data_IF_796390829776
#
_entry.id   IF_796390829776
#
_cell.length_a   1.000
_cell.length_b   1.000
_cell.length_c   1.000
_cell.angle_alpha   90.00
_cell.angle_beta   90.00
_cell.angle_gamma   90.00
#
_symmetry.space_group_name_H-M   'P 1'
#
loop_
_entity.id
_entity.type
_entity.pdbx_description
1 polymer ?
#
# COMPACT_ATOMS: atom_id res chain seq x y z
N UNK A 1 10.16 20.73 41.24
CA UNK A 1 9.48 19.73 41.31
C UNK A 1 8.99 18.77 40.39
N UNK A 2 9.97 17.88 40.46
CA UNK A 2 9.46 16.65 38.90
C UNK A 2 8.04 16.41 38.89
N UNK A 3 7.91 16.05 37.50
CA UNK A 3 6.63 15.39 36.83
C UNK A 3 5.97 14.28 37.49
N UNK A 4 7.24 13.17 38.22
CA UNK A 4 7.08 11.96 38.41
C UNK A 4 6.45 11.92 40.06
N UNK A 5 7.15 12.72 41.03
CA UNK A 5 6.31 12.85 42.45
C UNK A 5 4.88 13.35 42.08
N UNK A 6 4.40 14.00 41.46
CA UNK A 6 2.96 14.97 40.86
C UNK A 6 2.23 13.69 40.64
N UNK A 7 2.49 13.08 39.64
CA UNK A 7 2.14 12.07 39.13
C UNK A 7 1.81 11.12 40.01
N UNK A 8 3.01 10.68 41.05
CA UNK A 8 2.60 9.44 42.29
C UNK A 8 1.74 9.90 42.94
N UNK A 9 1.87 11.38 43.55
CA UNK A 9 0.73 11.51 44.71
C UNK A 9 -0.92 11.46 43.58
N UNK A 10 -0.88 12.38 42.84
CA UNK A 10 -2.33 12.14 42.48
C UNK A 10 -2.71 10.51 41.75
N UNK A 11 -2.40 9.90 41.23
CA UNK A 11 -2.59 8.28 41.51
C UNK A 11 -2.67 7.54 42.78
N UNK A 12 -1.75 7.66 43.58
CA UNK A 12 -1.72 7.09 44.90
C UNK A 12 -3.52 7.73 46.03
N UNK A 13 -3.42 8.99 45.78
CA UNK A 13 -4.86 9.68 46.38
C UNK A 13 -5.72 8.93 45.43
N UNK A 14 -6.02 9.65 43.79
CA UNK A 14 -7.20 8.77 42.98
C UNK A 14 -7.44 7.13 43.17
N UNK A 15 -6.42 6.27 43.45
CA UNK A 15 -6.68 4.87 43.24
C UNK A 15 -6.84 4.32 45.29
N UNK A 16 -6.71 5.07 45.69
CA UNK A 16 -6.56 4.82 47.34
C UNK A 16 -5.82 4.10 47.72
N UNK A 17 -4.41 3.95 47.06
CA UNK A 17 -3.02 3.13 47.24
C UNK A 17 -2.09 3.65 48.14
N UNK A 18 -1.80 3.03 48.80
CA UNK A 18 -0.98 3.14 50.27
C UNK A 18 0.11 3.17 49.84
N UNK A 19 1.07 4.31 50.20
CA UNK A 19 2.85 4.41 50.18
C UNK A 19 3.32 3.11 50.53
N UNK A 20 3.13 2.46 51.65
CA UNK A 20 3.14 1.32 52.10
C UNK A 20 3.58 0.15 51.17
N UNK A 21 2.06 -0.14 50.70
CA UNK A 21 2.11 -1.13 49.42
C UNK A 21 2.83 -1.04 48.28
N UNK A 22 2.94 0.33 47.52
CA UNK A 22 3.55 0.81 46.77
C UNK A 22 5.63 0.17 47.43
N UNK A 23 5.77 0.60 48.21
CA UNK A 23 7.14 0.52 48.78
C UNK A 23 7.83 -1.42 48.99
N UNK A 24 6.38 -1.80 49.31
CA UNK A 24 6.88 -3.36 49.82
C UNK A 24 6.92 -3.61 47.86
N UNK A 25 5.94 -3.57 47.04
CA UNK A 25 6.13 -4.01 45.81
C UNK A 25 7.70 -3.30 45.13
N UNK A 26 8.00 -2.21 45.31
CA UNK A 26 9.48 -1.82 44.96
C UNK A 26 10.82 -2.75 45.58
N UNK A 27 10.51 -3.25 46.97
CA UNK A 27 11.81 -3.19 47.13
C UNK A 27 12.06 -1.99 48.15
N UNK A 28 11.35 -0.83 48.19
CA UNK A 28 12.14 0.03 49.31
C UNK A 28 11.97 0.32 50.41
N UNK A 29 12.51 1.13 51.04
CA UNK A 29 11.48 1.83 52.29
C UNK A 29 10.91 2.62 52.13
N UNK A 30 9.74 2.40 53.35
CA UNK A 30 8.50 3.54 53.49
C UNK A 30 8.90 4.82 53.36
N UNK A 31 9.67 5.15 54.24
CA UNK A 31 10.43 6.87 54.15
C UNK A 31 10.85 7.10 52.15
N UNK A 32 11.39 6.50 51.49
CA UNK A 32 11.47 6.93 50.18
C UNK A 32 10.12 7.37 49.50
N UNK A 33 9.54 6.39 49.64
CA UNK A 33 8.16 6.35 48.82
C UNK A 33 7.40 7.96 49.18
N UNK A 34 7.02 7.72 50.83
CA UNK A 34 6.54 8.97 51.39
C UNK A 34 7.31 10.33 51.08
N UNK A 35 8.43 10.59 50.38
CA UNK A 35 9.39 11.50 50.21
C UNK A 35 9.15 11.98 48.74
N UNK A 36 8.74 10.79 47.47
CA UNK A 36 7.73 11.38 46.29
C UNK A 36 6.61 11.61 46.34
N UNK A 37 5.86 11.20 47.51
CA UNK A 37 4.70 11.36 47.39
C UNK A 37 4.39 12.33 47.69
N UNK A 38 5.24 12.85 49.07
CA UNK A 38 5.48 14.68 49.48
C UNK A 38 6.03 15.71 48.62
N UNK A 39 6.61 15.00 47.44
CA UNK A 39 6.96 15.91 46.40
C UNK A 39 8.82 16.40 47.14
N UNK A 40 8.91 16.32 47.67
CA UNK A 40 10.41 16.27 48.21
C UNK A 40 11.50 15.83 47.97
N UNK A 41 11.78 14.83 46.53
CA UNK A 41 12.40 14.17 45.76
C UNK A 41 11.80 13.34 44.97
N UNK A 42 12.42 13.20 43.94
CA UNK A 42 11.78 12.43 42.43
C UNK A 42 12.37 11.67 41.97
N UNK A 43 11.26 10.38 42.32
CA UNK A 43 12.15 8.70 41.77
C UNK A 43 13.19 9.38 40.18
N UNK A 44 14.16 8.46 40.25
CA UNK A 44 15.19 8.48 39.13
C UNK A 44 14.20 7.64 37.54
N UNK A 45 14.61 7.98 36.42
CA UNK A 45 13.91 6.93 35.21
C UNK A 45 13.78 5.37 35.32
N UNK A 46 14.79 4.82 36.09
CA UNK A 46 14.75 3.42 36.15
C UNK A 46 13.91 3.70 37.49
N UNK A 47 13.44 4.37 38.72
CA UNK A 47 12.56 3.53 39.33
C UNK A 47 11.24 4.02 38.65
N UNK A 48 10.79 5.14 37.89
CA UNK A 48 9.64 5.46 37.07
C UNK A 48 9.12 4.48 36.52
N UNK A 49 9.69 3.16 35.76
CA UNK A 49 9.33 2.44 35.09
C UNK A 49 9.28 0.98 35.89
N UNK A 50 10.18 0.90 37.36
CA UNK A 50 9.83 0.26 38.19
C UNK A 50 8.21 0.45 39.28
N UNK A 51 8.23 1.64 38.98
CA UNK A 51 6.91 1.93 40.02
C UNK A 51 5.78 1.40 38.78
N UNK A 52 5.88 1.84 37.66
CA UNK A 52 4.61 1.46 36.83
C UNK A 52 4.37 -0.50 36.76
N UNK A 53 5.95 -1.07 36.94
CA UNK A 53 5.30 -2.37 37.16
C UNK A 53 4.88 -2.61 38.03
N UNK A 54 5.24 -2.62 39.43
CA UNK A 54 4.22 -2.44 40.38
C UNK A 54 2.54 -2.08 40.52
N UNK A 55 2.55 -0.96 40.04
CA UNK A 55 1.54 -0.21 39.34
C UNK A 55 0.44 -0.63 38.85
N UNK A 56 1.12 -1.42 37.96
CA UNK A 56 -0.14 -2.84 37.24
C UNK A 56 -0.08 -4.08 37.88
N UNK A 57 0.81 -4.25 38.82
CA UNK A 57 0.50 -5.44 39.41
C UNK A 57 -0.54 -5.30 40.57
N UNK A 58 -0.53 -4.19 41.07
CA UNK A 58 -1.44 -3.70 42.06
C UNK A 58 -2.99 -3.24 41.32
N UNK A 59 -3.03 -2.08 40.55
CA UNK A 59 -3.61 -1.76 39.91
C UNK A 59 -3.90 -1.42 39.15
N UNK A 60 -3.92 -2.07 37.47
CA UNK A 60 -3.65 -1.85 36.13
C UNK A 60 -3.90 -0.83 35.17
N UNK A 61 -5.16 0.18 35.89
CA UNK A 61 -6.08 1.26 35.82
C UNK A 61 -5.13 3.10 36.56
N UNK A 62 -4.39 2.69 37.51
CA UNK A 62 -3.50 3.41 38.44
C UNK A 62 -2.09 3.41 37.49
N UNK A 63 -1.41 1.70 37.08
CA UNK A 63 -0.23 2.13 36.39
C UNK A 63 -0.55 3.26 34.72
N UNK A 64 -1.76 3.09 34.04
CA UNK A 64 -1.87 3.84 33.11
C UNK A 64 -2.41 5.19 33.02
N UNK A 65 -2.75 5.50 34.53
CA UNK A 65 -2.75 7.09 34.85
C UNK A 65 -1.49 7.54 34.97
N UNK A 66 -0.57 6.95 36.02
CA UNK A 66 0.19 7.45 36.15
C UNK A 66 1.55 7.60 35.44
N UNK A 67 1.42 6.71 33.74
CA UNK A 67 2.11 6.76 32.85
C UNK A 67 1.47 7.91 32.15
N UNK A 68 0.22 8.25 32.28
CA UNK A 68 -0.24 9.52 31.46
C UNK A 68 -0.14 10.96 32.16
N UNK A 69 -0.34 11.04 33.56
CA UNK A 69 0.47 11.86 34.20
C UNK A 69 1.82 12.57 34.21
N UNK A 70 2.79 11.27 34.23
CA UNK A 70 4.16 11.18 34.00
C UNK A 70 4.33 12.09 32.82
N UNK A 71 4.06 11.58 31.52
CA UNK A 71 4.60 12.19 30.25
C UNK A 71 3.61 13.32 29.81
N UNK A 72 2.73 13.44 30.55
CA UNK A 72 1.76 14.89 29.90
C UNK A 72 1.62 15.96 31.10
N UNK A 73 2.27 16.99 30.55
CA UNK A 73 1.84 18.24 31.59
C UNK A 73 0.09 18.16 32.02
N UNK A 74 -0.22 18.28 33.06
CA UNK A 74 -1.72 17.82 33.72
C UNK A 74 -2.79 19.35 33.40
N UNK A 75 -1.79 20.22 33.15
CA UNK A 75 -2.52 21.71 32.17
C UNK A 75 -3.38 21.13 30.96
N UNK A 76 -2.54 20.00 30.36
CA UNK A 76 -3.79 19.61 29.00
C UNK A 76 -4.14 18.61 28.91
N UNK A 77 -5.51 18.58 29.97
CA UNK A 77 -6.34 17.38 30.09
C UNK A 77 -7.45 17.65 29.22
N UNK A 78 -7.36 17.44 27.87
CA UNK A 78 -8.38 17.14 26.61
C UNK A 78 -7.77 15.93 25.73
N UNK A 79 -9.00 14.59 26.05
CA UNK A 79 -8.84 13.56 25.13
C UNK A 79 -7.38 13.44 24.12
N UNK A 80 -6.83 12.44 24.98
CA UNK A 80 -5.82 11.75 23.73
C UNK A 80 -6.15 10.43 24.21
N UNK A 81 -7.09 10.00 23.78
CA UNK A 81 -7.28 8.46 23.45
C UNK A 81 -6.16 7.16 22.89
N UNK A 82 -5.31 6.95 23.99
CA UNK A 82 -4.02 6.42 23.05
C UNK A 82 -4.15 5.19 22.57
N UNK A 83 -5.90 4.56 22.14
CA UNK A 83 -6.48 3.32 21.53
C UNK A 83 -6.54 3.46 20.08
N UNK A 84 -6.29 4.65 19.48
CA UNK A 84 -5.86 4.88 17.81
C UNK A 84 -5.44 4.03 17.43
N UNK A 85 -5.65 3.05 16.72
CA UNK A 85 -5.38 3.04 15.75
C UNK A 85 -5.17 4.10 14.95
N UNK A 86 -3.84 4.22 14.31
CA UNK A 86 -3.73 5.64 13.10
C UNK A 86 -4.81 5.88 12.27
N UNK A 87 -6.18 6.25 12.39
CA UNK A 87 -6.91 6.74 11.32
C UNK A 87 -6.05 7.71 10.61
N UNK A 88 -6.06 7.69 9.61
CA UNK A 88 -5.76 8.79 8.25
C UNK A 88 -7.30 9.36 8.29
N UNK A 89 -7.25 10.06 9.47
CA UNK A 89 -8.17 11.15 9.61
C UNK A 89 -7.58 12.47 8.45
N UNK A 90 -8.68 12.85 8.02
CA UNK A 90 -8.78 13.94 7.08
C UNK A 90 -8.37 14.93 7.68
N UNK A 91 -7.98 15.86 7.19
CA UNK A 91 -7.21 17.64 7.26
C UNK A 91 -9.05 17.88 8.30
N UNK A 92 -9.51 18.02 8.72
CA UNK A 92 -10.76 19.46 9.46
C UNK A 92 -10.90 20.00 8.39
N UNK A 93 -11.94 20.83 7.87
CA UNK A 93 -12.08 22.18 7.63
C UNK A 93 -13.29 22.88 8.10
N UNK A 94 -13.65 24.09 8.02
CA UNK A 94 -14.46 25.39 8.30
C UNK A 94 -15.45 25.42 7.13
N UNK A 95 -14.96 25.21 6.21
CA UNK A 95 -15.92 25.27 4.64
C UNK A 95 -16.71 24.50 3.89
N UNK A 96 -15.60 22.64 4.22
CA UNK A 96 -16.55 22.13 3.78
C UNK A 96 -17.03 20.42 4.42
N UNK A 97 -17.81 19.94 4.62
CA UNK A 97 -17.78 18.52 5.19
C UNK A 97 -16.78 17.60 5.21
N UNK A 98 -15.90 17.44 5.69
CA UNK A 98 -15.02 16.44 5.27
C UNK A 98 -15.13 14.78 6.04
N UNK A 99 -16.22 15.15 6.99
CA UNK A 99 -16.93 13.66 7.78
C UNK A 99 -17.74 12.94 6.31
N UNK A 100 -18.42 13.76 5.78
CA UNK A 100 -18.74 13.00 4.12
C UNK A 100 -17.68 12.77 3.23
N UNK A 101 -16.57 13.49 2.79
CA UNK A 101 -15.78 13.26 1.88
C UNK A 101 -15.07 11.47 2.22
N UNK A 102 -15.13 11.01 3.68
CA UNK A 102 -14.56 9.80 3.96
C UNK A 102 -15.92 9.30 3.64
N UNK A 103 -17.01 9.35 3.64
CA UNK A 103 -17.95 8.49 3.28
C UNK A 103 -18.02 8.21 1.90
N UNK A 104 -17.28 8.97 0.77
CA UNK A 104 -17.29 8.45 -0.24
C UNK A 104 -16.87 6.78 -0.64
N UNK A 105 -15.81 6.08 0.03
CA UNK A 105 -15.06 5.03 -0.18
C UNK A 105 -15.95 4.07 0.59
N UNK A 106 -16.80 4.11 1.31
CA UNK A 106 -17.07 3.40 2.39
C UNK A 106 -18.20 2.71 1.88
N UNK A 107 -19.17 2.37 1.09
CA UNK A 107 -19.92 1.00 0.67
C UNK A 107 -19.41 1.54 -1.30
N UNK A 108 -18.55 -0.11 -1.41
CA UNK A 108 -17.77 0.07 -2.52
C UNK A 108 -18.28 -1.61 -2.84
N UNK A 109 -18.39 -1.89 -3.71
CA UNK A 109 -18.21 -3.17 -4.25
C UNK A 109 -17.21 -3.86 -5.41
N UNK A 110 -16.92 -2.46 -6.73
CA UNK A 110 -15.93 -2.86 -7.14
C UNK A 110 -15.21 -1.27 -7.04
N UNK A 111 -14.11 -1.62 -7.83
CA UNK A 111 -13.28 -0.50 -7.68
C UNK A 111 -13.32 1.05 -8.43
N UNK A 112 -14.67 1.07 -8.95
CA UNK A 112 -15.12 2.32 -9.74
C UNK A 112 -14.71 3.54 -9.05
N UNK A 113 -15.36 3.31 -7.95
CA UNK A 113 -15.41 4.92 -6.78
C UNK A 113 -14.16 5.30 -6.82
N UNK A 114 -13.29 4.32 -6.35
CA UNK A 114 -11.53 4.61 -5.90
C UNK A 114 -10.94 5.45 -7.20
N UNK A 115 -10.86 4.45 -8.43
CA UNK A 115 -10.50 4.95 -9.49
C UNK A 115 -11.15 6.37 -10.16
N UNK A 116 -12.43 7.09 -9.52
CA UNK A 116 -12.88 8.08 -10.24
C UNK A 116 -12.52 8.89 -9.45
N UNK A 117 -12.68 9.03 -7.84
CA UNK A 117 -11.87 10.08 -7.03
C UNK A 117 -10.33 10.19 -6.99
N UNK A 118 -9.41 9.39 -6.86
CA UNK A 118 -8.46 9.03 -7.26
C UNK A 118 -8.09 9.71 -9.08
N UNK A 119 -8.55 9.54 -9.71
CA UNK A 119 -8.50 10.21 -11.32
C UNK A 119 -8.91 11.71 -11.29
N UNK A 120 -10.14 12.54 -10.47
CA UNK A 120 -10.46 13.50 -10.09
C UNK A 120 -9.10 14.37 -9.71
N UNK A 121 -8.22 13.32 -8.24
CA UNK A 121 -7.21 13.91 -7.95
C UNK A 121 -5.81 14.22 -8.74
N UNK A 122 -5.72 13.24 -9.14
CA UNK A 122 -4.93 13.42 -10.12
C UNK A 122 -4.90 14.66 -11.51
N UNK A 123 -6.26 14.40 -12.02
CA UNK A 123 -6.65 15.44 -12.84
C UNK A 123 -6.08 16.73 -12.22
N UNK A 124 -6.52 17.00 -11.05
CA UNK A 124 -6.62 18.58 -10.34
C UNK A 124 -5.43 18.75 -10.04
N UNK A 125 -3.98 17.87 -9.38
CA UNK A 125 -2.65 18.48 -9.58
C UNK A 125 -2.02 18.43 -10.33
N UNK A 126 -2.01 17.66 -11.36
CA UNK A 126 -1.82 17.79 -13.06
C UNK A 126 -2.27 19.28 -13.79
N UNK A 127 -3.52 19.82 -13.48
CA UNK A 127 -3.97 21.17 -13.81
C UNK A 127 -3.43 22.38 -12.59
N UNK A 128 -2.77 22.05 -11.68
CA UNK A 128 -2.95 22.65 -10.60
C UNK A 128 -3.64 23.54 -10.07
N UNK A 129 -4.72 22.61 -9.82
CA UNK A 129 -5.92 23.22 -9.38
C UNK A 129 -6.87 23.84 -9.64
N UNK A 130 -6.97 24.30 -11.16
CA UNK A 130 -7.35 25.08 -12.09
C UNK A 130 -9.22 24.29 -11.72
N UNK A 131 -9.81 25.01 -10.68
CA UNK A 131 -11.38 24.38 -10.48
C UNK A 131 -12.41 25.04 -10.88
N UNK A 132 -11.65 26.56 -12.90
CA UNK A 132 -12.92 26.69 -13.49
C UNK A 132 -13.18 26.06 -14.51
N UNK A 133 -12.03 25.16 -15.08
CA UNK A 133 -12.61 24.25 -16.39
C UNK A 133 -13.13 22.89 -15.77
N UNK A 134 -14.29 22.73 -16.66
CA UNK A 134 -14.94 20.90 -16.21
C UNK A 134 -14.08 20.23 -16.60
N UNK A 135 -14.31 19.10 -16.00
CA UNK A 135 -13.48 17.65 -16.41
C UNK A 135 -14.40 16.85 -17.02
N UNK A 136 -14.14 16.48 -18.03
CA UNK A 136 -14.86 15.70 -18.91
C UNK A 136 -14.87 14.43 -18.56
N UNK A 137 -16.05 13.61 -18.23
CA UNK A 137 -16.40 12.22 -18.08
C UNK A 137 -15.26 11.00 -19.31
N UNK A 138 -14.89 11.46 -20.21
CA UNK A 138 -13.96 11.08 -21.20
C UNK A 138 -12.50 11.03 -20.27
N UNK A 139 -12.12 12.05 -20.33
CA UNK A 139 -10.81 12.24 -19.26
C UNK A 139 -10.86 11.65 -18.14
N UNK A 140 -11.37 11.66 -17.19
CA UNK A 140 -11.77 10.80 -15.78
C UNK A 140 -11.62 9.22 -16.37
N UNK A 141 -11.81 8.82 -17.16
CA UNK A 141 -12.12 7.59 -17.21
C UNK A 141 -10.87 7.26 -18.31
N UNK A 142 -10.06 8.26 -19.05
CA UNK A 142 -9.29 8.07 -19.52
C UNK A 142 -8.14 7.94 -18.21
N UNK A 143 -8.31 8.58 -17.43
CA UNK A 143 -7.32 8.28 -16.16
C UNK A 143 -7.64 7.55 -14.89
N UNK A 144 -8.88 6.75 -15.22
CA UNK A 144 -9.02 5.86 -14.70
C UNK A 144 -8.59 4.52 -14.88
N UNK A 145 -8.36 4.25 -16.00
CA UNK A 145 -7.97 2.99 -17.03
C UNK A 145 -6.33 3.47 -16.81
N UNK A 146 -5.35 4.84 -16.77
CA UNK A 146 -4.21 4.92 -16.55
C UNK A 146 -3.74 4.02 -15.13
N UNK A 147 -4.65 4.86 -14.77
CA UNK A 147 -4.43 4.36 -12.85
C UNK A 147 -4.58 3.06 -12.48
N UNK A 148 -5.22 2.14 -13.19
CA UNK A 148 -5.63 0.47 -12.81
C UNK A 148 -4.80 -0.28 -13.90
N UNK A 149 -4.48 0.16 -15.03
CA UNK A 149 -3.53 -0.44 -15.84
C UNK A 149 -2.26 -1.00 -15.53
N UNK A 150 -1.61 -0.78 -14.70
CA UNK A 150 0.03 -1.05 -14.52
C UNK A 150 -0.62 -2.24 -13.26
N UNK A 151 -1.53 -2.57 -12.32
CA UNK A 151 -1.98 -2.99 -11.77
C UNK A 151 -3.49 -4.34 -11.83
N UNK A 152 -3.13 -3.88 -13.23
CA UNK A 152 -3.90 -5.28 -14.07
C UNK A 152 -2.65 -5.91 -15.22
N UNK A 153 -2.25 -4.94 -15.89
CA UNK A 153 -2.05 -5.35 -16.99
C UNK A 153 -0.29 -5.70 -16.67
N UNK A 154 0.12 -4.84 -15.89
CA UNK A 154 1.80 -5.76 -15.80
C UNK A 154 1.79 -6.45 -14.83
N UNK A 155 0.94 -5.96 -13.74
CA UNK A 155 1.28 -6.96 -12.16
C UNK A 155 0.17 -7.70 -12.20
N UNK A 156 -1.12 -7.96 -13.09
CA UNK A 156 -1.67 -9.41 -12.91
C UNK A 156 -2.72 -9.01 -11.81
N UNK A 157 -2.71 -8.08 -11.31
CA UNK A 157 -3.65 -8.00 -9.99
C UNK A 157 -5.19 -8.00 -10.25
N UNK A 158 -5.71 -8.81 -9.30
CA UNK A 158 -7.43 -9.38 -9.66
C UNK A 158 -7.71 -8.05 -9.05
N UNK A 159 -9.29 -7.56 -9.96
CA UNK A 159 -9.87 -6.36 -9.13
C UNK A 159 -11.17 -7.23 -8.97
N UNK A 160 -11.45 -8.13 -8.47
CA UNK A 160 -12.41 -9.49 -8.69
C UNK A 160 -13.61 -9.15 -9.28
N UNK A 161 -14.47 -10.16 -9.54
CA UNK A 161 -15.44 -11.23 -10.44
C UNK A 161 -16.40 -9.67 -10.88
N UNK A 162 -16.56 -9.22 -10.34
CA UNK A 162 -17.90 -7.93 -10.42
C UNK A 162 -17.28 -6.69 -11.10
N UNK A 163 -15.90 -6.58 -10.99
CA UNK A 163 -15.36 -5.40 -11.46
C UNK A 163 -15.15 -5.67 -12.95
N UNK A 164 -15.13 -4.65 -13.81
CA UNK A 164 -15.22 -4.45 -15.94
C UNK A 164 -14.13 -3.73 -15.92
N UNK A 165 -13.37 -3.30 -14.88
CA UNK A 165 -11.76 -2.41 -15.63
C UNK A 165 -11.09 -3.19 -15.93
N UNK A 166 -10.56 -4.25 -15.17
CA UNK A 166 -9.99 -5.50 -15.88
C UNK A 166 -10.56 -5.71 -17.92
N UNK A 167 -11.69 -6.16 -17.77
CA UNK A 167 -11.99 -6.70 -18.96
C UNK A 167 -11.69 -5.26 -20.10
N UNK A 168 -12.06 -4.58 -19.45
CA UNK A 168 -12.29 -2.79 -20.91
C UNK A 168 -10.55 -2.75 -20.56
N UNK A 169 -9.73 -3.12 -19.92
CA UNK A 169 -8.29 -3.08 -20.26
C UNK A 169 -7.81 -4.30 -21.50
N UNK A 170 -8.32 -4.92 -20.98
CA UNK A 170 -7.92 -6.26 -21.72
C UNK A 170 -8.85 -6.08 -23.12
N UNK A 171 -9.61 -5.55 -23.55
CA UNK A 171 -10.27 -5.00 -24.78
C UNK A 171 -9.97 -4.13 -25.15
N UNK A 172 -8.81 -2.81 -24.78
CA UNK A 172 -8.10 -2.19 -25.12
C UNK A 172 -7.29 -2.45 -26.01
N UNK A 173 -6.63 -3.67 -25.04
CA UNK A 173 -5.44 -4.58 -25.99
C UNK A 173 -4.17 -3.41 -26.30
N UNK A 174 -3.96 -2.95 -25.29
CA UNK A 174 -2.86 -1.70 -25.28
C UNK A 174 -1.55 -2.26 -24.85
N UNK A 175 -0.65 -2.51 -26.12
CA UNK A 175 0.67 -3.21 -26.24
C UNK A 175 1.38 -1.97 -25.95
N UNK A 176 2.20 -1.91 -24.63
CA UNK A 176 3.64 -1.23 -24.37
C UNK A 176 4.68 -2.28 -23.52
N UNK A 177 4.95 -2.54 -25.90
CA UNK A 177 5.88 -3.62 -25.42
C UNK A 177 7.07 -3.35 -24.44
N UNK A 178 7.70 -1.97 -24.48
CA UNK A 178 8.78 -1.33 -24.19
C UNK A 178 9.02 -1.27 -22.26
N UNK A 179 9.18 -2.29 -21.36
CA UNK A 179 9.15 -1.94 -20.11
C UNK A 179 10.13 -0.49 -19.52
N UNK A 180 10.80 -0.25 -20.07
CA UNK A 180 11.48 0.97 -20.08
C UNK A 180 10.14 2.10 -20.67
N UNK A 181 9.27 2.34 -21.14
CA UNK A 181 8.58 3.25 -21.50
C UNK A 181 7.24 3.46 -20.57
N UNK A 182 7.21 2.26 -19.61
CA UNK A 182 6.38 1.50 -18.69
C UNK A 182 6.37 2.35 -17.99
N UNK A 183 8.10 2.29 -17.38
CA UNK A 183 8.77 3.01 -15.98
C UNK A 183 9.03 4.41 -15.87
N UNK A 184 9.68 4.75 -17.42
CA UNK A 184 10.05 6.24 -17.30
C UNK A 184 8.74 7.39 -17.74
N UNK A 185 7.39 6.67 -17.62
CA UNK A 185 6.36 7.90 -18.09
C UNK A 185 6.05 8.52 -16.31
N UNK A 186 6.47 9.00 -16.04
CA UNK A 186 6.94 9.08 -14.71
C UNK A 186 4.88 10.07 -14.26
N UNK A 187 4.35 10.38 -15.24
CA UNK A 187 3.01 10.89 -14.87
C UNK A 187 1.90 10.61 -16.03
N UNK A 188 1.82 9.15 -16.20
CA UNK A 188 1.21 8.18 -17.13
C UNK A 188 1.10 8.81 -18.73
N UNK A 189 1.56 10.14 -19.29
CA UNK A 189 1.49 11.03 -19.76
C UNK A 189 1.24 10.29 -21.43
N UNK A 190 2.22 9.44 -21.50
CA UNK A 190 2.02 7.99 -22.95
C UNK A 190 1.05 7.13 -23.12
N UNK A 191 0.73 6.69 -21.88
CA UNK A 191 -0.05 5.69 -21.65
C UNK A 191 -1.44 6.45 -21.89
N UNK A 192 -2.03 7.68 -21.22
CA UNK A 192 -3.04 8.40 -21.33
C UNK A 192 -3.28 8.63 -23.15
N UNK A 193 -2.35 9.11 -23.52
CA UNK A 193 -2.41 9.41 -24.86
C UNK A 193 -2.56 8.00 -25.84
N UNK A 194 -2.10 7.04 -25.69
CA UNK A 194 -2.61 5.51 -25.83
C UNK A 194 -3.40 5.09 -25.94
N UNK A 195 -4.39 5.08 -24.34
CA UNK A 195 -5.50 4.71 -24.05
C UNK A 195 -6.65 5.66 -25.14
N UNK A 196 -6.42 7.10 -24.80
CA UNK A 196 -7.10 8.04 -25.66
C UNK A 196 -7.52 7.74 -27.51
N UNK A 197 -6.04 7.36 -27.63
CA UNK A 197 -6.43 6.78 -29.21
C UNK A 197 -6.74 5.63 -29.61
N UNK A 198 -7.38 4.83 -28.70
CA UNK A 198 -8.22 3.48 -28.74
C UNK A 198 -9.72 3.88 -28.68
N UNK A 199 -10.87 3.15 -29.32
CA UNK A 199 -12.02 2.83 -29.35
C UNK A 199 -12.93 3.07 -27.37
N UNK A 200 -12.67 3.73 -26.97
CA UNK A 200 -13.02 4.34 -25.63
C UNK A 200 -14.47 4.62 -25.05
N UNK A 201 -15.07 4.99 -26.49
CA UNK A 201 -16.43 5.69 -25.99
C UNK A 201 -17.86 4.91 -25.40
N UNK A 202 -17.24 3.20 -25.89
CA UNK A 202 -18.36 2.27 -25.15
C UNK A 202 -17.71 2.67 -23.85
N UNK A 203 -16.69 2.25 -23.97
CA UNK A 203 -16.42 2.52 -22.13
C UNK A 203 -16.82 3.85 -21.40
N UNK A 204 -16.64 4.69 -21.14
CA UNK A 204 -16.74 5.80 -21.49
C UNK A 204 -18.36 5.90 -20.69
N UNK A 205 -19.36 5.58 -21.87
CA UNK A 205 -20.76 5.05 -21.64
C UNK A 205 -21.28 4.65 -20.60
N UNK A 206 -20.31 3.19 -20.73
CA UNK A 206 -20.55 2.19 -19.37
C UNK A 206 -20.06 2.69 -17.97
N UNK A 207 -19.13 3.07 -18.02
CA UNK A 207 -18.32 3.63 -16.66
C UNK A 207 -19.20 4.79 -16.27
N UNK A 208 -19.45 5.44 -17.34
CA UNK A 208 -20.01 7.05 -16.69
C UNK A 208 -21.69 7.01 -16.23
N UNK A 209 -22.18 5.58 -16.11
CA UNK A 209 -24.01 5.37 -16.42
C UNK A 209 -23.55 5.87 -14.66
N UNK A 210 -22.98 5.50 -13.99
CA UNK A 210 -23.64 5.07 -12.50
C UNK A 210 -22.47 6.02 -11.93
N UNK A 211 -21.20 5.76 -11.68
CA UNK A 211 -19.99 6.37 -10.89
C UNK A 211 -20.06 7.78 -10.58
N UNK A 212 -19.84 8.96 -11.17
CA UNK A 212 -20.21 10.36 -11.32
C UNK A 212 -21.32 10.33 -10.20
N UNK A 213 -22.32 9.70 -10.24
CA UNK A 213 -23.68 9.87 -9.51
C UNK A 213 -23.84 9.42 -8.09
N UNK A 214 -23.56 8.43 -8.10
CA UNK A 214 -23.22 7.39 -7.23
C UNK A 214 -21.63 7.87 -5.65
N UNK A 215 -21.02 8.29 -6.55
CA UNK A 215 -19.98 8.74 -5.85
C UNK A 215 -20.49 10.19 -4.65
N UNK A 216 -20.76 10.89 -5.33
CA UNK A 216 -21.11 12.02 -4.58
C UNK A 216 -22.59 12.14 -3.64
N UNK A 217 -23.13 10.81 -3.86
CA UNK A 217 -24.34 10.39 -2.82
C UNK A 217 -24.03 10.29 -1.82
N UNK A 218 -23.60 10.72 -1.13
CA UNK A 218 -23.51 10.57 0.72
C UNK A 218 -23.40 12.04 0.73
N UNK A 219 -23.66 12.93 0.34
CA UNK A 219 -23.65 14.60 0.27
C UNK A 219 -25.24 14.55 0.47
N UNK A 220 -26.18 13.78 0.28
CA UNK A 220 -27.59 13.88 -0.25
C UNK A 220 -28.23 12.67 0.43
N UNK A 221 -27.47 11.90 1.75
CA UNK A 221 -28.28 10.39 2.17
C UNK A 221 -29.39 11.08 3.10
N UNK A 222 -29.73 12.30 3.47
CA UNK A 222 -31.21 12.77 4.30
C UNK A 222 -32.09 12.75 3.25
N UNK A 223 -31.92 13.96 1.91
CA UNK A 223 -32.82 14.33 1.01
C UNK A 223 -33.29 12.95 0.33
N UNK A 224 -32.41 12.05 0.22
CA UNK A 224 -32.88 10.78 -0.91
C UNK A 224 -33.28 9.67 0.00
N UNK A 225 -33.37 9.92 1.48
CA UNK A 225 -34.27 9.08 1.89
C UNK A 225 -35.84 9.69 2.41
N UNK A 226 -36.08 11.20 2.48
CA UNK A 226 -37.09 11.40 2.31
C UNK A 226 -38.29 11.40 1.40
N UNK A 227 -37.26 11.76 -0.36
CA UNK A 227 -37.70 11.58 -1.15
C UNK A 227 -38.24 9.89 -1.56
N UNK A 228 -37.96 9.05 -0.61
CA UNK A 228 -38.60 7.42 -0.51
C UNK A 228 -39.75 7.56 -0.01
N UNK A 229 -39.60 8.32 0.75
CA UNK A 229 -41.33 7.71 1.80
C UNK A 229 -42.68 7.67 1.08
N UNK A 230 -42.38 8.17 -0.42
CA UNK A 230 -43.79 7.94 -0.86
C UNK A 230 -44.07 7.57 -2.53
N UNK A 231 -42.79 6.84 -3.04
CA UNK A 231 -42.77 6.59 -4.24
C UNK A 231 -42.86 5.09 -4.86
N UNK A 232 -43.59 5.25 -5.49
CA UNK A 232 -43.38 3.91 -6.64
C UNK A 232 -42.72 3.29 -6.91
N UNK A 233 -42.09 1.16 -6.86
CA UNK A 233 -40.73 1.17 -7.03
C UNK A 233 -40.59 1.91 -8.51
N UNK A 234 -38.86 1.50 -8.23
CA UNK A 234 -38.54 3.17 -9.84
C UNK A 234 -38.45 1.61 -10.63
N UNK A 235 -38.68 2.17 -12.47
CA UNK A 235 -38.98 1.65 -13.18
C UNK A 235 -37.69 1.09 -14.46
N UNK A 236 -36.70 2.76 -14.27
CA UNK A 236 -35.73 2.97 -15.42
C UNK A 236 -34.34 3.46 -14.70
N UNK A 237 -33.80 2.85 -15.52
CA UNK A 237 -32.52 3.43 -15.63
C UNK A 237 -31.80 4.66 -15.76
N UNK A 238 -30.98 5.51 -15.07
CA UNK A 238 -31.51 7.34 -14.84
C UNK A 238 -32.45 7.92 -13.85
N UNK A 239 -33.29 7.39 -13.39
CA UNK A 239 -34.07 7.42 -12.45
C UNK A 239 -33.01 8.54 -10.85
N UNK A 240 -32.16 7.34 -10.24
CA UNK A 240 -31.27 7.79 -8.95
C UNK A 240 -30.73 8.74 -9.62
N UNK A 241 -29.76 8.82 -10.60
CA UNK A 241 -29.19 9.42 -11.28
C UNK A 241 -29.94 11.14 -11.29
N UNK A 242 -30.47 11.03 -12.31
CA UNK A 242 -31.57 12.39 -12.20
C UNK A 242 -32.09 13.22 -11.15
N UNK A 243 -32.49 12.40 -10.09
CA UNK A 243 -32.52 12.99 -8.24
C UNK A 243 -31.20 13.30 -7.82
N UNK A 244 -29.94 13.01 -8.38
CA UNK A 244 -29.06 13.13 -7.41
C UNK A 244 -28.38 14.56 -8.20
N UNK A 245 -28.75 14.78 -9.66
CA UNK A 245 -28.74 16.21 -10.27
C UNK A 245 -29.67 17.45 -10.34
N UNK A 246 -30.58 16.85 -9.73
CA UNK A 246 -31.38 17.91 -9.32
C UNK A 246 -31.19 18.73 -7.79
N UNK A 247 -30.55 17.58 -7.21
CA UNK A 247 -30.76 18.01 -5.43
C UNK A 247 -29.01 18.78 -5.64
N UNK A 248 -28.32 18.20 -6.44
CA UNK A 248 -26.72 19.30 -7.12
C UNK A 248 -27.21 20.30 -7.67
N UNK A 249 -27.97 20.70 -8.19
CA UNK A 249 -28.52 21.93 -8.81
C UNK A 249 -29.08 22.69 -7.60
N UNK A 250 -29.83 21.87 -6.58
CA UNK A 250 -30.71 23.23 -5.87
C UNK A 250 -30.05 23.62 -4.58
N UNK A 251 -29.10 23.03 -4.21
CA UNK A 251 -28.22 22.58 -3.15
C UNK A 251 -26.79 22.50 -3.02
N UNK A 252 -26.21 23.26 -4.60
CA UNK A 252 -24.70 23.18 -4.87
C UNK A 252 -24.08 24.21 -3.45
N UNK A 253 -24.70 25.40 -3.65
CA UNK A 253 -24.24 26.26 -2.72
C UNK A 253 -24.68 26.33 -1.33
N UNK A 254 -25.32 25.40 -1.11
CA UNK A 254 -26.01 25.06 0.75
C UNK A 254 -25.19 24.28 1.40
N UNK A 255 -24.60 23.05 0.95
CA UNK A 255 -24.53 21.72 0.80
C UNK A 255 -22.96 21.74 0.32
N UNK A 256 -22.85 22.20 -1.20
CA UNK A 256 -21.00 21.94 -1.04
C UNK A 256 -20.84 21.15 -1.49
N UNK A 257 -21.67 20.02 -2.56
CA UNK A 257 -20.84 18.41 -2.80
C UNK A 257 -20.08 19.07 -3.58
N UNK A 258 -18.93 17.73 -3.32
CA UNK A 258 -17.98 17.95 -4.18
C UNK A 258 -17.50 18.22 -5.71
N UNK A 259 -18.94 18.23 -6.48
CA UNK A 259 -18.86 18.75 -7.56
C UNK A 259 -20.28 18.86 -8.30
N UNK A 260 -20.75 19.64 -9.19
CA UNK A 260 -22.06 19.33 -10.24
C UNK A 260 -21.52 19.40 -11.71
N UNK A 261 -22.77 19.07 -12.12
CA UNK A 261 -22.37 18.40 -13.46
C UNK A 261 -23.17 19.35 -14.74
N UNK A 262 -22.97 19.38 -15.29
CA UNK A 262 -22.58 20.40 -16.86
C UNK A 262 -23.72 20.63 -17.55
N UNK A 263 -24.79 19.88 -17.29
CA UNK A 263 -26.01 19.41 -18.09
C UNK A 263 -27.48 19.42 -16.48
N UNK A 264 -28.22 19.69 -16.31
CA UNK A 264 -29.97 19.04 -15.91
C UNK A 264 -30.46 17.73 -16.23
N UNK A 265 -30.33 17.22 -17.15
CA UNK A 265 -30.66 16.20 -17.58
C UNK A 265 -29.46 15.00 -17.69
N UNK A 266 -29.86 13.60 -17.00
CA UNK A 266 -28.84 13.27 -16.98
C UNK A 266 -28.32 12.41 -17.76
N UNK A 267 -28.95 11.95 -19.05
CA UNK A 267 -28.26 11.69 -20.64
C UNK A 267 -27.45 12.86 -21.01
N UNK A 268 -27.70 14.05 -20.81
CA UNK A 268 -26.91 14.82 -21.54
C UNK A 268 -25.53 15.84 -20.48
N UNK A 269 -25.66 14.72 -19.75
CA UNK A 269 -24.47 15.13 -18.72
C UNK A 269 -22.98 14.46 -19.30
N UNK A 270 -21.88 15.39 -19.18
CA UNK A 270 -20.56 15.06 -20.20
C UNK A 270 -19.05 15.41 -19.44
N UNK A 271 -19.37 16.08 -18.61
CA UNK A 271 -18.34 16.47 -17.31
C UNK A 271 -18.73 17.30 -16.11
N UNK A 272 -17.92 17.53 -15.42
CA UNK A 272 -17.92 17.94 -14.09
C UNK A 272 -17.45 19.45 -13.88
N UNK A 273 -17.68 20.03 -13.09
CA UNK A 273 -17.08 21.44 -12.18
C UNK A 273 -17.08 21.07 -10.05
N UNK A 274 -15.92 21.11 -10.13
CA UNK A 274 -15.79 20.76 -8.40
C UNK A 274 -16.44 22.35 -8.12
N UNK A 275 -16.72 21.84 -7.03
CA UNK A 275 -16.93 22.94 -5.81
C UNK A 275 -15.75 24.17 -5.59
N UNK A 276 -15.88 25.27 -5.60
CA UNK A 276 -14.48 26.56 -5.04
C UNK A 276 -14.11 25.94 -3.83
N UNK A 277 -14.97 25.47 -2.71
CA UNK A 277 -14.22 25.78 -1.50
C UNK A 277 -13.25 24.04 -1.10
N UNK A 278 -13.97 22.84 -2.29
CA UNK A 278 -13.28 21.90 -2.38
C UNK A 278 -12.03 21.62 -2.67
N UNK A 279 -11.87 22.15 -3.63
CA UNK A 279 -10.82 22.41 -4.51
C UNK A 279 -10.17 23.17 -3.74
N UNK A 280 -10.44 24.20 -3.06
CA UNK A 280 -9.08 24.86 -2.09
C UNK A 280 -8.53 24.00 -0.77
N UNK A 281 -9.55 23.02 0.02
CA UNK A 281 -9.52 22.18 0.73
C UNK A 281 -8.50 20.99 0.39
N UNK A 282 -8.51 20.55 -1.06
CA UNK A 282 -8.02 19.65 -2.10
C UNK A 282 -6.21 20.26 -1.92
N UNK A 283 -6.84 20.85 -2.57
CA UNK A 283 -5.19 22.04 -2.40
C UNK A 283 -4.12 21.98 -1.78
N UNK A 284 -4.85 22.54 -0.67
CA UNK A 284 -4.25 23.01 0.56
C UNK A 284 -3.75 21.27 1.41
N UNK A 285 -4.20 20.54 0.86
CA UNK A 285 -4.34 19.08 1.70
C UNK A 285 -3.96 17.62 1.23
N UNK A 286 -2.96 18.38 -0.19
CA UNK A 286 -3.62 16.95 -1.22
C UNK A 286 -2.85 16.10 -1.30
N UNK A 287 -1.68 16.06 -0.76
CA UNK A 287 -0.87 14.49 -0.08
C UNK A 287 -1.87 13.35 0.88
N UNK A 288 -2.54 14.66 2.06
CA UNK A 288 -3.11 13.65 2.75
C UNK A 288 -4.40 13.24 2.34
N UNK A 289 -4.85 13.93 1.43
CA UNK A 289 -6.63 13.59 0.76
C UNK A 289 -6.12 12.77 -0.26
N UNK A 290 -4.91 12.65 -1.11
CA UNK A 290 -4.50 11.46 -1.87
C UNK A 290 -3.63 10.39 -1.33
N UNK A 291 -3.30 10.05 -0.28
CA UNK A 291 -2.66 9.43 0.67
C UNK A 291 -3.69 8.54 1.03
N UNK A 292 -4.96 9.02 1.87
CA UNK A 292 -6.42 8.53 2.24
C UNK A 292 -6.79 7.73 0.50
N UNK A 293 -7.11 8.49 -0.09
CA UNK A 293 -7.56 7.26 -1.12
C UNK A 293 -7.00 6.48 -1.58
N UNK A 294 -5.34 6.49 -1.84
CA UNK A 294 -4.62 5.37 -1.95
C UNK A 294 -4.57 4.29 -1.13
N UNK A 295 -5.20 4.38 0.20
CA UNK A 295 -5.15 3.80 1.29
C UNK A 295 -6.29 2.88 1.37
N UNK A 296 -7.49 3.86 1.18
CA UNK A 296 -8.70 2.87 0.99
C UNK A 296 -8.63 1.94 -0.58
N UNK A 297 -8.22 2.67 -1.54
CA UNK A 297 -8.09 1.62 -2.39
C UNK A 297 -7.33 0.25 -2.38
N UNK A 298 -6.24 1.03 -1.72
CA UNK A 298 -4.94 -0.26 -1.31
C UNK A 298 -6.01 -1.47 -0.46
N UNK A 299 -6.75 -1.21 0.29
CA UNK A 299 -7.32 -1.87 1.42
C UNK A 299 -8.29 -2.81 0.74
N UNK A 300 -9.13 -2.39 -0.69
CA UNK A 300 -9.87 -3.32 -1.23
C UNK A 300 -9.13 -3.92 -2.07
N UNK A 301 -8.00 -3.31 -3.12
CA UNK A 301 -7.36 -4.43 -3.62
C UNK A 301 -6.47 -5.69 -2.94
N UNK A 302 -6.31 -5.74 -1.72
CA UNK A 302 -5.77 -6.26 -1.16
C UNK A 302 -6.48 -7.68 -0.96
N UNK A 303 -8.02 -7.45 -0.66
CA UNK A 303 -9.25 -7.93 -0.31
C UNK A 303 -9.50 -8.41 -1.41
N UNK A 304 -9.06 -8.28 -2.36
CA UNK A 304 -9.15 -8.83 -3.91
C UNK A 304 -7.88 -10.39 -4.14
N UNK A 305 -7.12 -9.50 -3.27
CA UNK A 305 -5.83 -10.32 -3.96
C UNK A 305 -4.71 -10.81 -2.42
N UNK A 306 -5.88 -12.14 -2.04
CA UNK A 306 -5.03 -12.12 -0.30
C UNK A 306 -3.80 -12.66 -0.30
N UNK A 307 -3.61 -13.63 -1.05
CA UNK A 307 -2.16 -14.42 -1.40
C UNK A 307 -1.38 -13.78 -2.73
N UNK A 308 -1.56 -12.41 -3.10
CA UNK A 308 -0.60 -12.24 -3.80
C UNK A 308 0.27 -11.40 -2.74
N UNK A 309 1.85 -11.78 -3.20
CA UNK A 309 2.67 -10.73 -2.58
C UNK A 309 3.39 -9.17 -2.19
N UNK A 310 3.03 -8.51 -1.88
CA UNK A 310 3.76 -7.43 -2.02
C UNK A 310 2.97 -6.16 -2.84
N UNK A 311 1.54 -6.15 -2.84
CA UNK A 311 0.12 -5.73 -3.24
C UNK A 311 0.35 -4.54 -3.28
N UNK A 312 0.83 -3.67 -2.35
CA UNK A 312 1.32 -2.13 -2.45
C UNK A 312 2.09 -1.22 -3.38
N UNK A 313 3.40 -2.59 -3.46
CA UNK A 313 4.42 -2.03 -4.17
C UNK A 313 4.06 -2.18 -5.98
N UNK A 314 3.06 -3.03 -6.05
CA UNK A 314 2.64 -3.52 -7.21
C UNK A 314 1.51 -2.29 -7.91
N UNK A 315 0.53 -1.81 -6.61
CA UNK A 315 -0.48 -0.86 -7.07
C UNK A 315 -0.04 0.26 -6.88
N UNK A 316 1.47 0.65 -6.72
CA UNK A 316 1.59 2.19 -6.50
C UNK A 316 3.62 1.74 -6.70
N UNK A 317 3.75 1.26 -8.02
CA UNK A 317 4.80 1.26 -8.74
C UNK A 317 5.90 2.22 -7.95
N UNK A 318 7.22 2.12 -8.00
CA UNK A 318 7.94 3.04 -8.47
C UNK A 318 8.18 3.59 -9.16
N UNK A 319 9.02 5.08 -9.38
CA UNK A 319 8.91 5.54 -10.67
C UNK A 319 10.47 4.66 -11.66
N UNK A 320 11.15 4.40 -10.55
CA UNK A 320 11.98 3.28 -11.32
C UNK A 320 12.52 2.25 -10.31
N UNK A 321 12.86 1.21 -10.85
CA UNK A 321 13.70 0.25 -9.85
C UNK A 321 15.14 0.39 -9.44
N UNK A 322 14.49 -0.79 -8.22
CA UNK A 322 16.06 -0.47 -7.47
C UNK A 322 17.17 -1.09 -8.58
N UNK A 323 18.49 -0.39 -7.69
CA UNK A 323 19.65 -0.79 -8.76
C UNK A 323 19.75 -2.28 -8.17
N UNK A 324 19.77 -3.22 -9.24
CA UNK A 324 20.80 -4.28 -8.73
C UNK A 324 22.21 -4.29 -8.95
N UNK A 325 22.83 -3.74 -8.32
CA UNK A 325 24.79 -3.09 -8.40
C UNK A 325 25.06 -3.75 -7.56
N UNK A 326 24.59 -4.34 -6.18
CA UNK A 326 25.28 -5.40 -5.29
C UNK A 326 25.06 -6.71 -5.91
N UNK A 327 23.59 -6.99 -5.88
CA UNK A 327 23.58 -8.45 -6.89
C UNK A 327 24.62 -8.77 -8.08
N UNK A 328 24.46 -7.72 -8.46
CA UNK A 328 25.36 -7.74 -10.21
C UNK A 328 27.30 -7.95 -9.33
N UNK A 329 27.51 -7.27 -8.02
CA UNK A 329 28.60 -7.54 -7.73
C UNK A 329 28.77 -8.96 -6.92
N UNK A 330 28.00 -9.31 -6.67
CA UNK A 330 28.26 -10.47 -5.61
C UNK A 330 28.29 -11.58 -7.05
N UNK A 331 27.73 -11.65 -7.81
CA UNK A 331 27.92 -12.45 -8.87
C UNK A 331 29.30 -12.55 -9.99
N UNK A 332 29.56 -11.09 -9.96
CA UNK A 332 30.84 -11.22 -10.52
C UNK A 332 32.03 -11.13 -9.98
N UNK A 333 31.91 -11.80 -8.32
CA UNK A 333 32.99 -11.95 -7.45
C UNK A 333 32.94 -13.85 -7.58
N UNK A 334 32.12 -14.43 -7.93
CA UNK A 334 32.04 -15.27 -8.25
C UNK A 334 32.30 -16.25 -9.47
N UNK A 335 31.76 -15.28 -10.70
CA UNK A 335 32.79 -15.70 -12.15
C UNK A 335 33.79 -15.45 -12.40
N UNK A 336 34.90 -14.53 -11.02
CA UNK A 336 36.21 -14.49 -11.47
C UNK A 336 36.83 -15.64 -10.75
N UNK A 337 36.28 -16.23 -9.98
CA UNK A 337 36.99 -17.79 -9.37
C UNK A 337 36.47 -18.89 -10.07
N UNK A 338 34.94 -18.87 -10.52
CA UNK A 338 34.98 -20.21 -10.48
C UNK A 338 33.94 -19.98 -12.28
N UNK A 339 34.22 -20.66 -13.19
CA UNK A 339 33.27 -20.66 -14.38
C UNK A 339 32.00 -21.34 -13.98
N UNK A 340 30.93 -20.66 -14.42
CA UNK A 340 29.06 -20.50 -14.15
C UNK A 340 28.53 -21.50 -15.66
N UNK A 341 27.71 -22.28 -15.20
CA UNK A 341 27.07 -22.40 -16.77
C UNK A 341 25.47 -22.02 -16.28
N UNK A 342 25.13 -21.20 -17.65
CA UNK A 342 23.65 -20.32 -17.54
C UNK A 342 23.03 -21.81 -17.19
N UNK A 343 21.53 -21.74 -16.35
CA UNK A 343 21.10 -22.54 -16.14
C UNK A 343 20.16 -22.99 -17.58
N UNK A 344 20.21 -22.05 -18.38
CA UNK A 344 18.72 -22.56 -19.86
C UNK A 344 19.58 -22.25 -21.06
N UNK A 345 20.36 -21.99 -21.23
CA UNK A 345 21.44 -22.77 -22.17
C UNK A 345 22.56 -23.55 -22.50
N UNK A 346 23.27 -23.80 -21.17
CA UNK A 346 24.22 -24.63 -20.25
C UNK A 346 25.24 -24.07 -21.09
N UNK A 347 25.07 -23.36 -21.70
CA UNK A 347 26.79 -22.24 -22.18
C UNK A 347 27.25 -21.80 -20.57
N UNK A 348 28.63 -21.83 -20.72
CA UNK A 348 29.71 -20.69 -20.09
C UNK A 348 29.09 -19.81 -19.97
N UNK A 349 29.61 -18.84 -18.81
CA UNK A 349 28.95 -17.48 -18.40
C UNK A 349 30.28 -16.73 -18.71
N UNK A 350 30.27 -15.44 -18.86
CA UNK A 350 31.16 -14.29 -19.05
C UNK A 350 31.52 -13.88 -17.84
N UNK A 351 32.59 -13.75 -17.30
CA UNK A 351 32.83 -12.60 -16.06
C UNK A 351 32.61 -10.99 -15.83
N UNK A 352 31.98 -11.02 -17.74
CA UNK A 352 31.64 -9.62 -17.52
C UNK A 352 30.48 -9.50 -19.05
N UNK A 353 29.82 -8.52 -19.24
CA UNK A 353 28.62 -8.91 -19.96
C UNK A 353 27.46 -9.34 -20.04
N UNK A 354 27.37 -10.19 -18.57
CA UNK A 354 26.37 -11.05 -18.12
C UNK A 354 25.09 -9.97 -17.37
N UNK A 355 23.15 -10.42 -17.47
CA UNK A 355 22.76 -9.95 -17.05
C UNK A 355 21.99 -10.54 -15.56
N UNK A 356 21.59 -9.93 -14.82
CA UNK A 356 20.96 -10.95 -14.00
C UNK A 356 19.51 -11.14 -14.12
N UNK A 357 18.91 -12.52 -13.95
CA UNK A 357 17.56 -12.92 -14.27
C UNK A 357 16.99 -12.58 -12.93
N UNK A 358 15.62 -12.34 -12.53
CA UNK A 358 14.83 -12.98 -11.56
C UNK A 358 14.31 -14.28 -11.88
N UNK A 359 14.59 -15.42 -10.96
CA UNK A 359 13.95 -16.89 -11.08
C UNK A 359 12.81 -16.48 -11.55
N UNK A 360 11.39 -16.17 -10.23
CA UNK A 360 10.24 -16.00 -10.65
C UNK A 360 9.96 -14.50 -11.06
N UNK A 361 9.63 -13.93 -11.89
CA UNK A 361 8.76 -12.59 -12.29
C UNK A 361 9.29 -11.34 -11.44
N UNK A 362 10.26 -10.10 -11.31
CA UNK A 362 9.99 -8.61 -10.56
C UNK A 362 8.72 -8.59 -10.51
N UNK A 363 7.79 -8.99 -11.75
CA UNK A 363 6.65 -8.53 -11.85
C UNK A 363 5.31 -8.95 -11.02
N UNK A 364 6.10 -10.43 -10.42
CA UNK A 364 5.25 -11.11 -9.22
C UNK A 364 5.49 -11.05 -7.88
N UNK A 365 6.79 -11.25 -7.72
CA UNK A 365 7.58 -10.52 -6.26
C UNK A 365 7.64 -9.31 -5.97
N UNK A 366 7.64 -8.27 -7.13
CA UNK A 366 8.23 -6.93 -6.77
C UNK A 366 9.31 -6.86 -5.38
N UNK A 367 10.49 -7.90 -5.37
CA UNK A 367 11.72 -7.35 -4.73
C UNK A 367 12.53 -7.89 -5.48
N UNK A 368 13.85 -7.30 -5.00
CA UNK A 368 15.30 -7.49 -5.57
C UNK A 368 16.01 -9.01 -4.66
N UNK A 369 15.36 -9.49 -4.07
CA UNK A 369 15.92 -10.40 -3.12
C UNK A 369 16.67 -11.93 -3.74
N UNK A 370 18.57 -11.67 -3.14
CA UNK A 370 19.43 -12.39 -3.93
C UNK A 370 18.87 -13.87 -4.27
N UNK A 371 18.20 -14.34 -2.98
CA UNK A 371 17.93 -16.15 -3.22
C UNK A 371 16.96 -16.19 -4.54
N UNK A 372 16.57 -15.01 -5.19
CA UNK A 372 15.68 -15.24 -6.51
C UNK A 372 16.57 -14.99 -7.94
N UNK A 373 17.79 -14.20 -7.79
CA UNK A 373 18.47 -13.89 -8.76
C UNK A 373 19.89 -14.88 -9.30
N UNK A 374 19.99 -14.84 -10.48
CA UNK A 374 20.92 -15.89 -11.00
C UNK A 374 21.07 -14.81 -12.39
N UNK A 375 22.82 -15.33 -12.40
CA UNK A 375 23.38 -14.46 -13.63
C UNK A 375 22.99 -15.51 -14.97
N UNK A 376 22.52 -14.71 -16.19
CA UNK A 376 22.54 -14.92 -17.63
C UNK A 376 23.06 -14.47 -18.83
N UNK A 377 22.48 -14.64 -19.48
CA UNK A 377 23.10 -13.75 -20.77
C UNK A 377 21.95 -13.19 -20.85
N UNK A 378 22.06 -11.38 -21.55
CA UNK A 378 21.19 -10.45 -21.49
C UNK A 378 19.73 -11.22 -22.26
N UNK A 379 20.49 -11.59 -23.60
CA UNK A 379 19.36 -12.04 -24.77
C UNK A 379 18.31 -12.96 -24.11
N UNK A 380 18.85 -13.59 -23.51
CA UNK A 380 18.37 -14.92 -22.73
C UNK A 380 17.63 -14.56 -21.68
N UNK A 381 17.95 -13.53 -20.76
CA UNK A 381 17.03 -12.39 -20.13
C UNK A 381 16.11 -11.85 -20.55
N UNK A 382 15.70 -11.05 -21.50
CA UNK A 382 15.32 -10.67 -22.53
C UNK A 382 13.91 -11.19 -22.99
N UNK A 383 14.78 -12.42 -23.31
CA UNK A 383 13.44 -13.65 -23.80
C UNK A 383 12.65 -14.12 -22.62
N UNK A 384 12.79 -14.51 -21.13
CA UNK A 384 12.56 -15.28 -20.70
C UNK A 384 11.20 -13.57 -19.82
N UNK A 385 11.48 -12.46 -19.74
CA UNK A 385 10.78 -11.06 -19.79
C UNK A 385 9.90 -11.43 -18.09
N UNK A 386 8.53 -11.83 -18.41
CA UNK A 386 8.15 -11.70 -17.14
C UNK A 386 7.65 -12.92 -17.34
N UNK A 387 8.11 -13.93 -18.33
CA UNK A 387 7.51 -15.44 -17.67
C UNK A 387 8.51 -16.40 -16.81
N UNK A 388 7.55 -17.06 -15.75
CA UNK A 388 8.03 -18.59 -15.25
C UNK A 388 8.78 -19.47 -15.98
N UNK A 389 10.53 -19.64 -15.25
CA UNK A 389 11.03 -20.63 -16.15
C UNK A 389 10.38 -22.24 -15.85
N UNK A 390 10.50 -23.49 -16.55
CA UNK A 390 9.94 -23.96 -16.76
C UNK A 390 10.34 -25.30 -15.54
N UNK A 391 10.13 -25.75 -14.92
CA UNK A 391 10.21 -26.84 -13.95
C UNK A 391 11.08 -27.78 -14.37
N UNK A 392 11.71 -27.69 -14.84
CA UNK A 392 12.87 -28.43 -15.20
C UNK A 392 14.14 -27.68 -14.77
N UNK A 393 14.29 -26.24 -14.76
CA UNK A 393 15.14 -25.17 -14.17
C UNK A 393 15.67 -25.35 -13.01
N UNK A 394 14.81 -25.69 -12.29
CA UNK A 394 14.54 -25.90 -10.80
C UNK A 394 15.39 -26.37 -10.20
N UNK A 395 16.32 -27.81 -10.53
CA UNK A 395 17.37 -28.09 -9.80
C UNK A 395 18.64 -27.59 -10.11
N UNK A 396 19.02 -26.99 -11.45
CA UNK A 396 19.90 -26.12 -12.15
C UNK A 396 19.51 -24.84 -11.16
N UNK A 397 18.69 -24.36 -10.85
CA UNK A 397 18.70 -22.96 -10.38
C UNK A 397 19.44 -23.17 -8.96
N UNK A 398 18.95 -23.82 -7.89
CA UNK A 398 19.21 -24.48 -6.52
C UNK A 398 20.79 -24.67 -6.47
N UNK A 399 21.10 -25.55 -7.26
CA UNK A 399 22.27 -26.00 -7.86
C UNK A 399 23.42 -24.64 -8.07
N UNK A 400 23.02 -24.09 -8.77
CA UNK A 400 23.84 -22.35 -8.69
C UNK A 400 23.90 -21.40 -7.78
N UNK A 401 22.86 -21.33 -7.14
CA UNK A 401 22.95 -20.89 -6.11
C UNK A 401 23.69 -21.58 -4.72
N UNK A 402 23.67 -22.64 -4.68
CA UNK A 402 24.26 -23.37 -3.79
C UNK A 402 26.23 -23.37 -4.49
N UNK A 403 26.64 -23.48 -5.27
CA UNK A 403 28.12 -23.11 -6.03
C UNK A 403 28.08 -21.60 -5.38
N UNK A 404 26.85 -20.64 -5.88
CA UNK A 404 27.76 -19.45 -5.74
C UNK A 404 27.49 -18.95 -4.39
N UNK A 405 26.68 -19.51 -3.09
CA UNK A 405 26.71 -19.53 -1.44
C UNK A 405 28.23 -20.19 -1.01
N UNK A 406 28.73 -21.22 -1.38
CA UNK A 406 29.46 -22.04 -1.31
C UNK A 406 31.00 -21.13 -1.58
N UNK A 407 31.22 -20.39 -3.43
CA UNK A 407 32.84 -20.03 -3.41
C UNK A 407 32.06 -18.26 -2.32
N UNK A 408 31.35 -17.91 -2.72
CA UNK A 408 30.94 -16.46 -1.57
C UNK A 408 31.69 -16.23 -0.55
N UNK A 409 31.77 -17.95 0.54
CA UNK A 409 31.60 -17.60 1.57
C UNK A 409 33.48 -17.60 1.80
N UNK A 410 33.97 -18.41 1.41
CA UNK A 410 35.67 -18.41 1.26
C UNK A 410 35.91 -16.94 0.71
N UNK A 411 35.21 -15.62 -0.04
CA UNK A 411 35.97 -14.47 -0.57
C UNK A 411 35.53 -13.45 0.12
N UNK A 412 34.36 -13.52 0.90
CA UNK A 412 34.17 -12.30 1.47
C UNK A 412 34.04 -12.54 3.01
N UNK A 413 34.66 -11.52 3.27
CA UNK A 413 34.37 -10.71 4.72
C UNK A 413 33.30 -11.17 5.47
N UNK A 414 33.14 -12.21 7.11
CA UNK A 414 32.58 -11.95 7.86
C UNK A 414 30.96 -11.27 7.64
N UNK A 415 31.55 -9.48 7.97
CA UNK A 415 30.12 -8.96 7.94
C UNK A 415 29.73 -8.58 7.00
N UNK A 416 29.98 -8.59 5.74
CA UNK A 416 29.76 -8.44 3.85
C UNK A 416 28.77 -9.72 3.86
N UNK A 417 29.42 -11.12 4.08
CA UNK A 417 28.84 -12.37 4.21
C UNK A 417 27.61 -12.35 5.10
N UNK A 418 27.55 -12.06 6.21
CA UNK A 418 26.54 -12.00 7.21
C UNK A 418 25.25 -11.74 6.43
N UNK A 419 25.81 -9.81 6.16
CA UNK A 419 24.60 -8.94 5.75
C UNK A 419 23.88 -9.39 4.53
N UNK A 420 24.87 -10.42 3.19
CA UNK A 420 24.27 -10.68 1.99
C UNK A 420 23.59 -11.71 2.54
N UNK A 421 23.46 -12.78 3.44
CA UNK A 421 22.87 -14.32 3.27
C UNK A 421 21.65 -13.83 4.32
N UNK A 422 21.80 -12.32 4.81
CA UNK A 422 20.49 -12.64 5.69
C UNK A 422 18.79 -12.66 4.80
N UNK A 423 18.52 -12.41 3.66
CA UNK A 423 17.41 -12.78 3.15
C UNK A 423 17.13 -14.33 2.67
N UNK A 424 18.68 -15.04 2.71
CA UNK A 424 18.54 -16.17 2.16
C UNK A 424 17.85 -17.00 3.70
N UNK A 425 18.42 -16.59 4.55
CA UNK A 425 18.18 -17.15 6.53
C UNK A 425 16.79 -16.89 6.56
N UNK A 426 16.42 -15.25 6.15
CA UNK A 426 14.99 -14.96 7.17
C UNK A 426 13.59 -15.72 5.88
N UNK A 427 14.00 -15.68 4.85
CA UNK A 427 12.93 -15.94 3.64
C UNK A 427 12.71 -16.94 3.02
N UNK A 428 13.84 -17.73 3.40
CA UNK A 428 13.61 -19.67 3.00
C UNK A 428 13.60 -20.35 4.14
N UNK A 429 13.51 -19.76 5.20
CA UNK A 429 13.68 -20.10 6.83
C UNK A 429 14.29 -21.29 7.00
N UNK A 430 15.85 -21.15 6.59
CA UNK A 430 16.67 -21.65 7.33
C UNK A 430 16.90 -21.10 8.57
N UNK A 431 17.30 -21.79 9.42
CA UNK A 431 17.50 -22.07 10.82
C UNK A 431 19.21 -21.41 11.18
N UNK A 432 20.30 -22.39 10.34
CA UNK A 432 21.72 -22.15 10.64
C UNK A 432 22.35 -21.80 9.09
N UNK A 433 23.08 -20.50 9.84
CA UNK A 433 23.71 -19.97 8.10
C UNK A 433 24.52 -21.39 7.54
N UNK A 434 25.05 -22.54 8.29
CA UNK A 434 25.75 -23.20 7.80
C UNK A 434 24.79 -24.79 6.64
N UNK A 435 23.68 -24.54 6.68
CA UNK A 435 22.80 -24.95 6.39
C UNK A 435 22.63 -24.62 4.63
N UNK A 436 23.10 -23.71 4.70
CA UNK A 436 22.83 -23.20 3.42
C UNK A 436 24.36 -23.78 2.40
N UNK A 437 25.03 -24.81 2.97
CA UNK A 437 26.07 -24.83 2.78
C UNK A 437 25.56 -26.73 2.13
N UNK A 438 24.70 -27.08 2.72
CA UNK A 438 24.12 -28.49 2.38
C UNK A 438 23.22 -28.75 1.12
N UNK A 439 23.34 -29.30 0.01
CA UNK A 439 22.75 -29.07 -0.70
C UNK A 439 20.99 -29.45 -1.16
N UNK A 440 20.94 -30.72 -0.20
CA UNK A 440 20.06 -31.08 0.12
C UNK A 440 18.83 -30.26 0.96
N UNK A 441 19.30 -29.88 1.93
CA UNK A 441 19.19 -28.95 3.15
C UNK A 441 18.45 -27.50 1.99
N UNK A 442 18.91 -27.25 1.14
CA UNK A 442 18.65 -25.76 0.51
C UNK A 442 17.92 -26.06 -0.80
N UNK A 443 17.71 -27.14 -1.21
CA UNK A 443 16.86 -27.86 -2.53
C UNK A 443 15.16 -27.59 -1.64
N UNK A 444 15.35 -28.61 -0.54
CA UNK A 444 13.92 -28.54 0.16
C UNK A 444 13.31 -27.33 0.48
N UNK A 445 14.49 -26.53 1.10
CA UNK A 445 14.31 -24.84 1.45
C UNK A 445 13.52 -24.19 0.10
N UNK A 446 14.52 -24.12 -0.91
CA UNK A 446 13.75 -23.53 -2.16
C UNK A 446 12.30 -24.40 -2.91
N UNK A 447 12.52 -25.56 -2.67
CA UNK A 447 10.95 -26.20 -2.72
C UNK A 447 10.13 -25.95 -2.08
N UNK A 448 10.25 -25.79 -0.94
CA UNK A 448 8.67 -25.54 0.27
C UNK A 448 8.43 -23.43 -0.26
N UNK A 449 9.70 -23.01 -0.70
CA UNK A 449 9.09 -21.43 -0.99
C UNK A 449 9.13 -20.71 -2.42
N UNK A 450 9.59 -21.71 -3.39
CA UNK A 450 9.11 -21.24 -5.11
C UNK A 450 8.07 -22.40 -5.36
N UNK A 451 7.36 -23.26 -5.03
CA UNK A 451 6.37 -23.89 -5.54
C UNK A 451 5.43 -23.51 -4.99
N UNK A 452 4.81 -23.28 -4.14
CA UNK A 452 3.85 -22.14 -3.67
C UNK A 452 3.47 -21.13 -4.24
N UNK A 453 4.55 -20.42 -4.54
CA UNK A 453 4.72 -18.81 -5.31
C UNK A 453 4.60 -19.14 -6.61
N UNK A 454 5.15 -19.99 -7.45
CA UNK A 454 4.90 -20.70 -9.15
C UNK A 454 3.16 -20.76 -8.99
N UNK A 455 2.50 -21.52 -8.25
CA UNK A 455 1.16 -22.16 -8.40
C UNK A 455 0.37 -20.59 -8.24
N UNK A 456 1.21 -19.74 -7.06
CA UNK A 456 0.23 -18.43 -7.00
C UNK A 456 0.77 -17.69 -8.81
N UNK A 457 1.61 -17.39 -8.80
CA UNK A 457 2.00 -16.82 -9.59
C UNK A 457 0.88 -17.56 -11.40
N UNK A 458 1.28 -18.55 -11.40
CA UNK A 458 0.44 -19.40 -12.69
C UNK A 458 -1.49 -18.95 -12.50
N UNK A 459 -1.74 -18.61 -11.49
CA UNK A 459 -3.19 -18.61 -11.14
C UNK A 459 -3.35 -17.17 -11.64
N UNK A 460 -2.45 -16.26 -10.96
CA UNK A 460 -2.86 -14.71 -11.64
C UNK A 460 -2.77 -14.90 -13.14
N UNK A 461 -2.00 -15.80 -14.04
CA UNK A 461 -1.99 -15.33 -15.00
C UNK A 461 -0.55 -15.28 -16.07
N UNK A 462 0.33 -15.49 -15.21
CA UNK A 462 1.94 -15.66 -15.51
C UNK A 462 1.59 -16.98 -16.35
N UNK A 463 2.43 -16.72 -17.54
CA UNK A 463 2.99 -17.83 -18.11
C UNK A 463 4.45 -18.75 -18.46
N UNK A 464 4.37 -20.23 -18.50
CA UNK A 464 5.81 -20.46 -18.15
C UNK A 464 6.42 -20.57 -19.81
N UNK A 465 8.10 -20.77 -19.56
CA UNK A 465 8.93 -20.34 -20.34
C UNK A 465 9.87 -21.19 -20.60
N UNK A 466 10.47 -22.02 -21.96
CA UNK A 466 11.34 -22.84 -22.17
C UNK A 466 12.24 -22.03 -22.70
N UNK A 467 13.66 -22.39 -22.44
CA UNK A 467 14.66 -21.88 -23.85
C UNK A 467 14.43 -22.83 -25.29
N UNK A 468 14.75 -22.22 -26.29
CA UNK A 468 13.89 -23.19 -27.39
C UNK A 468 15.93 -22.99 -27.84
#
# INVERSE_FOLDING_TARGET
>A
MGQAGKALRQVLETYSISQSSLATGLGVDRPVVFRWFHEQTDPTAETVASIVRVLREINQNAAREFIQCYLIDPTQSAQLDWVATPSQELPKSDTVDVSILSKLLKKTTNSYKYLFFISILDILERRQFDGISPISFKEIIIEMLANAWYSHTYFKLSFGRQDKIADKLDYLNIDISDTKIIFQDTNKRHLRKTISNKPIDDIVSDLRRYVPFLLIRPFFELELKFAKAGRKKRTQPGDDEQEIINLVENLFDVKKPLYRFDASLYKDCSAITLHPEWISYIENNYSIVRGWASWEWLKYMQRRNPNVPAVANKLFPPQERGSLSNQKAYWKLILNQTDLQCIYSKQTLPSSGFSLDHYLPWSFVAHDQPWNLIPTFPEINSSKSNYIPDQQYLDEFVNLQHLGLSVAKESMGAQKWSNYIEPYIVDLKITDENNLFDLQILKSAYDSTLTPLVAIAMRQGFATWSYR
#
